data_IF_495909407074
#
_entry.id   IF_495909407074
#
_cell.length_a   1.000
_cell.length_b   1.000
_cell.length_c   1.000
_cell.angle_alpha   90.00
_cell.angle_beta   90.00
_cell.angle_gamma   90.00
#
_symmetry.space_group_name_H-M   'P 1'
#
loop_
_entity.id
_entity.type
_entity.pdbx_description
1 polymer ?
#
# COMPACT_ATOMS: atom_id res chain seq x y z
N UNK A 1 5.45 -21.41 -9.94
CA UNK A 1 6.48 -21.21 -9.07
C UNK A 1 5.22 -20.13 -8.28
N UNK A 2 5.51 -20.47 -6.85
CA UNK A 2 5.02 -19.30 -5.79
C UNK A 2 5.86 -19.18 -4.56
N UNK A 3 5.67 -18.09 -4.31
CA UNK A 3 6.55 -17.05 -3.81
C UNK A 3 5.58 -16.56 -2.48
N UNK A 4 5.93 -16.51 -1.31
CA UNK A 4 5.38 -16.20 -0.57
C UNK A 4 6.54 -14.90 0.38
N UNK A 5 5.48 -13.58 0.52
CA UNK A 5 6.03 -12.38 0.87
C UNK A 5 5.84 -11.93 2.27
N UNK A 6 6.69 -12.12 3.28
CA UNK A 6 6.17 -12.10 4.82
C UNK A 6 7.50 -11.49 5.48
N UNK A 7 6.82 -10.82 7.07
CA UNK A 7 8.01 -11.28 7.78
C UNK A 7 8.63 -11.98 9.13
N UNK A 8 7.81 -13.34 8.32
CA UNK A 8 8.09 -14.75 8.96
C UNK A 8 7.11 -15.74 8.13
N UNK A 9 7.83 -16.61 8.75
CA UNK A 9 7.18 -18.48 7.71
C UNK A 9 5.71 -18.18 8.61
N UNK A 10 5.19 -18.48 7.78
CA UNK A 10 3.61 -18.93 8.47
C UNK A 10 2.89 -20.09 7.66
N UNK A 11 1.45 -20.53 8.39
CA UNK A 11 1.29 -21.89 7.33
C UNK A 11 0.75 -21.87 6.05
N UNK A 12 0.36 -20.58 5.21
CA UNK A 12 0.55 -19.99 3.94
C UNK A 12 1.79 -20.36 3.24
N UNK A 13 2.89 -19.60 3.92
CA UNK A 13 3.95 -19.73 3.13
C UNK A 13 4.83 -20.98 3.21
N UNK A 14 4.67 -21.51 4.10
CA UNK A 14 5.10 -23.32 4.30
C UNK A 14 4.75 -23.97 2.97
N UNK A 15 3.71 -23.78 2.26
CA UNK A 15 2.70 -24.35 0.90
C UNK A 15 3.47 -23.78 -0.73
N UNK A 16 4.49 -22.44 0.05
CA UNK A 16 5.08 -21.74 -1.33
C UNK A 16 6.90 -22.73 -1.50
N UNK A 17 7.21 -22.29 -2.96
CA UNK A 17 7.92 -23.23 -3.38
C UNK A 17 9.26 -22.43 -2.86
N UNK A 18 9.15 -20.55 -2.87
CA UNK A 18 10.12 -19.86 -1.95
C UNK A 18 9.39 -18.87 -1.10
N UNK A 19 10.22 -18.45 -0.14
CA UNK A 19 9.92 -17.31 1.20
C UNK A 19 10.86 -16.21 1.13
N UNK A 20 10.17 -15.02 0.67
CA UNK A 20 10.81 -13.58 0.26
C UNK A 20 10.74 -13.08 1.24
N UNK A 21 11.82 -12.72 2.59
CA UNK A 21 11.56 -12.24 3.63
C UNK A 21 11.50 -10.63 3.31
N UNK A 22 10.58 -9.86 4.07
CA UNK A 22 10.70 -8.02 4.19
C UNK A 22 10.64 -7.86 5.29
N UNK A 23 11.74 -6.44 5.42
CA UNK A 23 11.36 -5.45 6.28
C UNK A 23 10.22 -5.19 7.13
N UNK A 24 10.43 -4.96 8.58
CA UNK A 24 9.08 -4.31 8.83
C UNK A 24 9.11 -2.64 8.63
N UNK A 25 8.04 -2.30 8.66
CA UNK A 25 7.38 -0.89 8.23
C UNK A 25 8.68 0.33 9.01
N UNK A 26 8.80 -0.31 10.25
CA UNK A 26 9.87 0.89 10.70
C UNK A 26 12.04 0.74 10.21
N UNK A 27 11.51 -0.17 9.23
CA UNK A 27 13.16 -0.21 8.47
C UNK A 27 12.92 0.43 6.89
N UNK A 28 12.20 0.71 6.69
CA UNK A 28 11.56 0.83 4.76
C UNK A 28 10.76 2.41 4.81
N UNK A 29 11.07 3.00 3.67
CA UNK A 29 10.39 3.83 3.69
C UNK A 29 9.05 3.24 2.87
N UNK A 30 8.49 4.52 2.74
CA UNK A 30 6.91 4.16 1.78
C UNK A 30 5.58 5.18 1.98
N UNK A 31 4.80 4.51 1.36
CA UNK A 31 3.51 5.63 1.68
C UNK A 31 1.85 5.04 1.75
N UNK A 32 1.51 5.73 2.18
CA UNK A 32 -0.22 5.28 1.86
C UNK A 32 -1.08 6.97 1.34
N UNK A 33 -2.42 6.34 0.96
CA UNK A 33 -3.29 6.78 0.83
C UNK A 33 -4.34 6.35 1.36
N UNK A 34 -4.82 6.64 2.48
CA UNK A 34 -5.80 5.83 3.42
C UNK A 34 -7.01 6.76 2.77
N UNK A 35 -7.22 7.58 2.37
CA UNK A 35 -8.66 8.45 1.62
C UNK A 35 -8.39 9.34 0.60
N UNK A 36 -8.77 9.83 -0.46
CA UNK A 36 -9.18 10.55 -1.30
C UNK A 36 -8.26 11.24 -1.05
N UNK A 37 -8.25 12.30 0.31
CA UNK A 37 -8.20 13.47 0.68
C UNK A 37 -6.29 13.96 1.16
N UNK A 38 -5.87 12.31 1.78
CA UNK A 38 -4.73 12.23 2.32
C UNK A 38 -3.97 11.47 1.92
N UNK A 39 -2.65 11.83 1.82
CA UNK A 39 -1.40 11.27 1.43
C UNK A 39 -0.46 11.32 2.75
N UNK A 40 0.29 9.90 2.76
CA UNK A 40 1.10 9.73 4.17
C UNK A 40 2.50 9.21 3.80
N UNK A 41 3.50 10.16 4.35
CA UNK A 41 5.03 9.43 4.11
C UNK A 41 5.63 8.36 4.98
N UNK A 42 5.40 7.19 5.39
CA UNK A 42 5.99 6.54 5.79
C UNK A 42 7.91 6.47 5.42
N UNK A 43 8.62 6.73 7.03
CA UNK A 43 9.61 6.89 7.42
C UNK A 43 10.56 6.23 7.91
N UNK A 44 11.54 5.44 7.64
CA UNK A 44 12.26 4.12 7.91
C UNK A 44 12.87 5.08 9.83
N UNK A 45 12.73 4.25 11.05
CA UNK A 45 12.81 4.51 11.39
C UNK A 45 14.33 4.05 12.66
N UNK A 46 14.42 2.87 11.98
CA UNK A 46 15.68 1.84 12.45
C UNK A 46 16.08 1.67 10.83
N UNK A 47 17.44 1.40 10.65
CA UNK A 47 18.38 0.39 9.89
C UNK A 47 17.58 -0.97 9.85
N UNK A 48 17.50 -1.57 8.76
CA UNK A 48 17.50 -2.62 8.22
C UNK A 48 18.00 -3.74 9.45
N UNK A 49 17.40 -4.68 10.06
CA UNK A 49 18.21 -5.63 10.75
C UNK A 49 18.51 -7.08 10.13
N UNK A 50 17.92 -7.10 8.82
CA UNK A 50 18.06 -8.20 8.21
C UNK A 50 18.41 -8.35 6.77
N UNK A 51 19.04 -9.06 6.15
CA UNK A 51 18.88 -9.15 4.72
C UNK A 51 17.58 -9.43 4.21
N UNK A 52 16.67 -8.12 4.24
CA UNK A 52 15.52 -8.85 3.75
C UNK A 52 15.10 -7.30 2.46
N UNK A 53 14.13 -7.58 1.16
CA UNK A 53 13.91 -6.52 0.29
C UNK A 53 12.69 -6.25 0.21
N UNK A 54 12.03 -5.21 0.75
CA UNK A 54 10.77 -4.51 0.46
C UNK A 54 10.17 -5.01 -0.90
N UNK A 55 8.45 -5.56 -0.46
CA UNK A 55 8.12 -6.21 -1.39
C UNK A 55 7.68 -5.32 -2.15
N UNK A 56 7.44 -4.01 -2.44
CA UNK A 56 7.65 -3.33 -3.94
C UNK A 56 8.46 -3.21 -4.61
N UNK A 57 10.01 -3.10 -3.85
CA UNK A 57 11.02 -3.13 -4.61
C UNK A 57 11.31 -4.09 -5.28
N UNK A 58 10.77 -5.64 -5.04
CA UNK A 58 10.93 -6.66 -5.37
C UNK A 58 9.60 -6.85 -6.67
N UNK A 59 8.67 -6.42 -6.39
CA UNK A 59 7.77 -6.45 -7.58
C UNK A 59 8.39 -5.02 -8.80
N UNK A 60 8.87 -3.88 -8.54
CA UNK A 60 9.68 -3.39 -9.34
C UNK A 60 10.74 -3.87 -10.15
N UNK A 61 11.98 -4.73 -9.16
CA UNK A 61 12.77 -5.64 -10.21
C UNK A 61 12.01 -6.40 -10.89
N UNK A 62 10.98 -7.15 -10.79
CA UNK A 62 10.51 -8.37 -11.30
C UNK A 62 9.78 -7.94 -12.35
N UNK A 63 9.29 -6.57 -12.52
CA UNK A 63 8.63 -6.14 -13.28
C UNK A 63 9.51 -5.44 -14.61
N UNK A 64 10.65 -5.74 -14.25
CA UNK A 64 12.12 -4.80 -15.26
C UNK A 64 11.39 -3.25 -15.30
N UNK A 65 10.73 -2.82 -14.00
CA UNK A 65 10.35 -1.35 -14.24
C UNK A 65 11.70 -0.25 -14.74
N UNK A 66 11.39 0.26 -15.49
CA UNK A 66 12.28 1.35 -15.97
C UNK A 66 12.50 2.85 -15.36
N UNK A 67 11.33 2.90 -14.39
CA UNK A 67 11.70 3.85 -13.12
C UNK A 67 12.38 3.42 -11.90
N UNK A 68 12.85 2.40 -11.94
CA UNK A 68 13.60 1.65 -10.86
C UNK A 68 15.35 2.19 -10.91
N UNK A 69 15.32 2.90 -10.46
CA UNK A 69 17.03 3.44 -10.84
C UNK A 69 18.04 2.77 -10.03
N UNK A 70 19.64 2.26 -10.36
CA UNK A 70 20.02 1.62 -9.98
C UNK A 70 20.92 2.54 -8.74
N UNK A 71 20.92 2.54 -7.23
CA UNK A 71 21.43 3.32 -6.38
C UNK A 71 21.19 2.55 -4.99
N UNK A 72 21.65 3.09 -3.95
CA UNK A 72 22.33 2.51 -2.52
C UNK A 72 20.50 2.61 -2.46
N UNK A 73 19.74 3.21 -2.48
CA UNK A 73 18.14 3.25 -1.70
C UNK A 73 17.13 3.25 -3.28
N UNK A 74 17.28 2.20 -3.97
CA UNK A 74 16.59 2.27 -4.97
C UNK A 74 15.51 2.76 -5.21
N UNK A 75 14.30 2.00 -3.90
CA UNK A 75 12.87 2.07 -3.97
C UNK A 75 12.55 3.46 -2.88
N UNK A 76 13.18 4.68 -1.75
CA UNK A 76 13.30 5.85 -1.74
C UNK A 76 13.53 6.70 -2.98
N UNK A 77 14.30 6.66 -4.10
CA UNK A 77 14.19 7.14 -5.16
C UNK A 77 13.08 7.26 -6.07
N UNK A 78 12.39 6.12 -6.24
CA UNK A 78 11.44 5.73 -6.75
C UNK A 78 10.55 6.34 -6.32
N UNK A 79 10.18 6.20 -5.23
CA UNK A 79 9.18 6.91 -4.19
C UNK A 79 9.38 8.53 -4.12
N UNK A 80 10.22 9.16 -4.38
CA UNK A 80 10.32 10.26 -3.99
C UNK A 80 10.13 10.92 -6.23
N UNK A 81 10.51 10.08 -6.83
CA UNK A 81 10.16 10.55 -8.08
C UNK A 81 8.57 10.93 -7.92
N UNK A 82 8.11 9.39 -7.89
CA UNK A 82 6.61 9.32 -8.25
C UNK A 82 5.91 10.48 -7.24
N UNK A 83 6.30 10.94 -6.00
CA UNK A 83 5.73 11.90 -5.14
C UNK A 83 5.77 13.31 -6.04
N UNK A 84 7.40 13.28 -6.31
CA UNK A 84 7.53 14.45 -7.88
C UNK A 84 6.37 14.90 -8.85
N UNK A 85 6.02 13.83 -9.18
CA UNK A 85 5.33 13.55 -10.44
C UNK A 85 3.98 13.32 -10.13
N UNK A 86 3.04 13.08 -8.93
CA UNK A 86 2.17 13.04 -8.90
C UNK A 86 1.34 13.99 -7.46
N UNK A 87 1.87 14.13 -6.12
CA UNK A 87 1.55 14.97 -5.07
C UNK A 87 1.93 16.18 -5.46
N UNK A 88 3.19 16.53 -5.90
CA UNK A 88 3.95 17.64 -5.80
C UNK A 88 2.89 18.52 -7.15
N UNK A 89 2.96 17.58 -8.32
CA UNK A 89 2.37 18.05 -9.51
C UNK A 89 0.46 18.58 -9.36
N UNK A 90 0.03 18.19 -7.89
CA UNK A 90 -1.14 17.98 -7.70
C UNK A 90 -1.34 19.63 -6.92
N UNK A 91 -0.44 20.29 -6.10
CA UNK A 91 -0.63 21.20 -5.37
C UNK A 91 0.15 22.51 -5.96
N UNK A 92 -0.65 23.74 -5.14
CA UNK A 92 -0.19 25.23 -5.45
C UNK A 92 0.56 25.76 -4.46
N UNK A 93 0.52 25.37 -3.51
CA UNK A 93 1.46 25.88 -2.25
C UNK A 93 2.89 25.78 -2.26
N UNK A 94 3.56 25.33 -2.76
CA UNK A 94 5.04 24.77 -2.97
C UNK A 94 5.58 25.28 -4.16
N UNK A 95 6.68 25.90 -4.13
CA UNK A 95 7.14 26.32 -5.36
C UNK A 95 8.27 25.50 -6.18
N UNK A 96 8.75 24.76 -5.40
CA UNK A 96 9.45 23.75 -6.00
C UNK A 96 9.76 22.47 -4.98
N UNK A 97 9.94 21.40 -5.45
CA UNK A 97 9.66 19.88 -4.73
C UNK A 97 10.36 19.90 -3.62
N UNK A 98 11.42 20.64 -3.58
CA UNK A 98 12.48 20.10 -2.41
C UNK A 98 12.29 20.58 -1.02
N UNK A 99 11.49 22.12 -1.31
CA UNK A 99 10.56 22.64 0.16
C UNK A 99 9.23 21.94 0.11
N UNK A 100 8.48 21.28 -0.92
CA UNK A 100 7.67 20.52 -0.79
C UNK A 100 7.27 19.40 0.11
N UNK A 101 8.86 18.56 -0.57
CA UNK A 101 9.58 16.98 0.52
C UNK A 101 9.92 17.37 1.52
N UNK A 102 10.64 18.33 2.39
CA UNK A 102 11.03 19.05 3.31
C UNK A 102 9.59 18.91 4.00
N UNK A 103 8.70 19.51 3.93
CA UNK A 103 7.21 19.75 4.48
C UNK A 103 6.84 18.44 4.85
N UNK A 104 7.06 17.26 3.67
CA UNK A 104 6.43 16.10 3.63
C UNK A 104 7.13 15.79 4.80
N UNK A 105 8.49 15.62 4.80
CA UNK A 105 9.15 14.45 5.89
C UNK A 105 8.61 15.36 7.15
N UNK A 106 9.20 16.50 7.59
CA UNK A 106 8.88 17.18 8.39
C UNK A 106 7.32 16.82 8.97
N UNK A 107 5.74 16.92 8.30
CA UNK A 107 4.16 16.56 8.85
C UNK A 107 4.24 15.11 8.96
N UNK A 108 4.89 14.22 7.88
CA UNK A 108 4.57 12.85 7.28
C UNK A 108 3.32 12.81 6.88
N UNK A 109 2.18 13.74 6.96
CA UNK A 109 0.89 13.57 6.79
C UNK A 109 0.38 14.96 5.91
N UNK A 110 0.24 14.70 4.61
CA UNK A 110 -0.28 15.70 3.62
C UNK A 110 -1.77 16.01 3.44
N UNK A 111 -2.08 17.08 2.93
CA UNK A 111 -3.90 17.17 2.99
C UNK A 111 -3.66 16.76 0.78
N UNK A 112 -4.51 16.14 0.11
CA UNK A 112 -3.90 16.00 -1.58
C UNK A 112 -5.81 16.44 -1.80
N UNK A 113 -5.58 17.79 -2.66
CA UNK A 113 -6.80 18.03 -3.35
C UNK A 113 -7.52 17.16 -4.08
N UNK A 114 -8.76 16.65 -3.65
CA UNK A 114 -9.45 15.84 -4.39
C UNK A 114 -11.03 16.11 -4.24
N UNK A 115 -11.22 15.84 -5.39
CA UNK A 115 -13.01 15.67 -5.89
C UNK A 115 -13.63 14.93 -5.59
N UNK A 116 -13.93 14.16 -4.68
CA UNK A 116 -14.55 12.94 -4.53
C UNK A 116 -16.24 13.35 -4.66
N UNK A 117 -16.31 12.75 -6.05
CA UNK A 117 -17.92 12.93 -6.82
C UNK A 117 -18.46 11.43 -5.55
N UNK A 118 -19.55 11.86 -4.76
CA UNK A 118 -20.53 10.62 -4.22
C UNK A 118 -20.71 10.13 -5.24
N UNK A 119 -20.38 8.74 -5.65
CA UNK A 119 -20.98 7.85 -6.46
C UNK A 119 -22.75 7.71 -6.36
N UNK A 120 -23.79 7.52 -7.25
CA UNK A 120 -24.95 7.13 -6.73
C UNK A 120 -25.00 5.72 -7.30
N UNK A 121 -26.00 5.32 -5.73
CA UNK A 121 -25.91 3.56 -6.09
C UNK A 121 -27.09 3.45 -6.52
N UNK A 122 -26.53 2.38 -8.04
CA UNK A 122 -27.74 2.01 -8.86
C UNK A 122 -27.89 0.47 -8.61
N UNK A 123 -28.11 0.19 -7.68
CA UNK A 123 -28.60 -1.18 -6.96
C UNK A 123 -29.60 -1.66 -6.47
N UNK A 124 -30.42 -2.44 -6.98
CA UNK A 124 -31.66 -2.78 -6.46
C UNK A 124 -31.36 -3.81 -4.93
N UNK A 125 -31.33 -3.53 -3.77
CA UNK A 125 -30.81 -3.77 -2.44
C UNK A 125 -32.17 -4.75 -2.24
N UNK A 126 -33.82 -4.47 -2.42
CA UNK A 126 -34.45 -5.64 -2.31
C UNK A 126 -34.36 -7.13 -3.04
N UNK A 127 -33.99 -6.78 -4.39
CA UNK A 127 -33.34 -7.71 -5.36
C UNK A 127 -32.30 -8.87 -4.37
N UNK A 128 -31.58 -8.20 -3.98
CA UNK A 128 -30.30 -8.57 -3.34
C UNK A 128 -30.72 -9.47 -1.85
N UNK A 129 -31.72 -8.78 -1.08
CA UNK A 129 -32.20 -9.48 -0.09
C UNK A 129 -32.99 -10.74 -0.54
N UNK A 130 -33.54 -11.20 -1.60
CA UNK A 130 -34.43 -11.83 -2.24
C UNK A 130 -33.70 -12.79 -2.86
N UNK A 131 -32.22 -12.42 -2.77
CA UNK A 131 -31.08 -13.84 -3.22
C UNK A 131 -30.24 -14.44 -1.90
N UNK A 132 -30.62 -13.96 -0.47
CA UNK A 132 -30.03 -14.50 0.42
C UNK A 132 -31.47 -15.64 0.65
N UNK A 133 -30.12 -16.87 0.50
CA UNK A 133 -31.00 -18.25 0.94
C UNK A 133 -30.99 -18.05 2.26
N UNK A 134 -32.40 -18.32 2.83
CA UNK A 134 -32.55 -18.45 4.69
C UNK A 134 -32.57 -19.95 4.43
N UNK A 135 -31.71 -20.54 6.17
CA UNK A 135 -31.88 -21.82 6.92
C UNK A 135 -33.29 -22.47 6.89
N UNK A 136 -33.59 -23.56 6.05
CA UNK A 136 -34.72 -24.63 6.49
C UNK A 136 -34.88 -24.32 7.97
N UNK A 137 -35.91 -25.08 8.00
CA UNK A 137 -36.32 -25.12 9.61
C UNK A 137 -35.48 -26.06 10.37
N UNK A 138 -34.69 -27.53 9.64
CA UNK A 138 -33.83 -28.36 9.89
C UNK A 138 -32.51 -28.21 10.02
N UNK A 139 -31.84 -27.07 9.23
CA UNK A 139 -30.54 -25.97 9.39
C UNK A 139 -30.39 -25.66 10.41
N UNK A 140 -28.92 -25.59 10.57
CA UNK A 140 -28.56 -24.49 11.31
C UNK A 140 -27.26 -23.57 11.28
N UNK A 141 -27.19 -22.66 11.25
CA UNK A 141 -26.65 -21.35 11.00
C UNK A 141 -25.77 -21.17 11.42
N UNK A 142 -24.85 -21.32 11.27
CA UNK A 142 -23.46 -21.08 11.97
C UNK A 142 -22.43 -19.93 11.42
N UNK A 143 -22.07 -18.74 12.48
CA UNK A 143 -21.26 -18.18 12.22
C UNK A 143 -19.57 -18.12 13.19
N UNK A 144 -18.89 -17.96 12.55
CA UNK A 144 -17.08 -17.87 12.86
C UNK A 144 -17.13 -16.34 12.79
N UNK A 145 -16.81 -15.79 13.98
CA UNK A 145 -15.79 -14.71 14.07
C UNK A 145 -14.31 -14.92 15.13
N UNK A 146 -13.72 -13.97 15.08
CA UNK A 146 -12.03 -14.14 15.63
C UNK A 146 -12.41 -12.93 16.42
#
# INVERSE_FOLDING_TARGET
TKIAIGLSKDETSSLCDYIATKPHFLESWGDAQPTATTISLIQPTIAPLFDSRQAELSYLTWAQSANLVATDQPYFEYLKANWQATAFAAQSEFATFDSFWDNALQLGVLPTPSSVSAGAFSGDVSASFGNVTKPGKSEIEIYFYE
#
